data_IF_297286191596
#
_entry.id   IF_297286191596
#
_cell.length_a   1.000
_cell.length_b   1.000
_cell.length_c   1.000
_cell.angle_alpha   90.00
_cell.angle_beta   90.00
_cell.angle_gamma   90.00
#
_symmetry.space_group_name_H-M   'P 1'
#
loop_
_entity.id
_entity.type
_entity.pdbx_description
1 polymer ?
#
# COMPACT_ATOMS: atom_id res chain seq x y z
N UNK A 1 -13.82 19.86 -14.09
CA UNK A 1 -13.14 20.63 -12.95
C UNK A 1 -12.87 21.73 -12.79
N UNK A 2 -11.94 22.55 -13.64
CA UNK A 2 -11.33 23.66 -13.68
C UNK A 2 -12.59 24.55 -13.45
N UNK A 3 -13.43 24.71 -15.00
CA UNK A 3 -14.72 25.24 -15.06
C UNK A 3 -15.98 25.27 -14.56
N UNK A 4 -15.80 24.34 -13.11
CA UNK A 4 -17.17 23.84 -12.49
C UNK A 4 -16.17 25.04 -11.04
N UNK A 5 -15.41 24.61 -10.32
CA UNK A 5 -14.25 25.52 -9.73
C UNK A 5 -14.88 26.70 -9.93
N UNK A 6 -14.23 27.39 -11.41
CA UNK A 6 -14.94 28.94 -11.75
C UNK A 6 -15.78 29.23 -11.68
N UNK A 7 -16.97 29.01 -11.60
CA UNK A 7 -18.48 29.06 -11.40
C UNK A 7 -18.60 28.84 -10.49
N UNK A 8 -18.24 28.00 -9.49
CA UNK A 8 -18.78 27.77 -7.84
C UNK A 8 -18.03 29.05 -7.47
N UNK A 9 -16.70 29.28 -7.14
CA UNK A 9 -16.17 30.41 -6.42
C UNK A 9 -17.07 31.62 -6.84
N UNK A 10 -17.68 32.25 -8.20
CA UNK A 10 -18.22 33.14 -8.59
C UNK A 10 -19.60 32.90 -7.94
N UNK A 11 -19.86 32.23 -7.60
CA UNK A 11 -21.26 32.12 -6.50
C UNK A 11 -21.29 32.63 -5.14
N UNK A 12 -19.97 32.65 -4.43
CA UNK A 12 -19.67 32.67 -3.19
C UNK A 12 -20.23 34.38 -3.06
N UNK A 13 -20.03 34.58 -2.15
CA UNK A 13 -19.96 35.71 -1.50
C UNK A 13 -18.66 36.37 -1.02
N UNK A 14 -17.97 37.58 -1.16
CA UNK A 14 -17.48 38.22 -1.13
C UNK A 14 -16.46 37.81 0.46
N UNK A 15 -17.55 37.48 1.82
CA UNK A 15 -17.23 37.20 2.76
C UNK A 15 -17.00 35.35 3.00
N UNK A 16 -17.54 34.59 2.49
CA UNK A 16 -17.32 33.41 2.22
C UNK A 16 -15.89 32.99 1.44
N UNK A 17 -15.82 33.81 0.46
CA UNK A 17 -14.34 34.00 -0.35
C UNK A 17 -13.31 34.27 0.32
N UNK A 18 -13.39 35.15 1.11
CA UNK A 18 -12.42 35.41 2.45
C UNK A 18 -11.96 34.48 3.12
N UNK A 19 -13.45 33.71 3.80
CA UNK A 19 -13.17 32.35 4.34
C UNK A 19 -12.43 31.38 3.99
N UNK A 20 -12.54 31.21 3.08
CA UNK A 20 -11.93 29.91 2.28
C UNK A 20 -10.37 30.59 1.60
N UNK A 21 -9.99 31.43 1.58
CA UNK A 21 -8.45 32.01 0.98
C UNK A 21 -7.80 32.20 2.39
N UNK A 22 -8.55 32.77 3.65
CA UNK A 22 -7.87 32.60 4.78
C UNK A 22 -7.65 31.02 6.04
N UNK A 23 -8.88 30.68 5.17
CA UNK A 23 -8.39 28.54 5.63
C UNK A 23 -7.45 27.76 4.56
N UNK A 24 -7.24 28.05 3.49
CA UNK A 24 -6.18 27.97 2.42
C UNK A 24 -5.03 28.27 2.66
N UNK A 25 -4.52 29.25 3.34
CA UNK A 25 -3.40 30.15 3.51
C UNK A 25 -2.70 29.50 4.85
N UNK A 26 -3.93 29.21 6.33
CA UNK A 26 -3.69 28.55 7.12
C UNK A 26 -3.35 27.08 7.26
N UNK A 27 -4.23 26.44 6.06
CA UNK A 27 -3.56 25.09 5.82
C UNK A 27 -2.19 24.82 5.04
N UNK A 28 -1.83 25.61 4.27
CA UNK A 28 -0.54 25.62 3.16
C UNK A 28 0.38 25.75 4.20
N UNK A 29 -0.12 26.68 5.51
CA UNK A 29 1.05 27.54 6.05
C UNK A 29 1.46 26.05 7.19
N UNK A 30 0.50 25.57 7.75
CA UNK A 30 0.37 24.08 8.41
C UNK A 30 1.05 22.82 7.71
N UNK A 31 1.02 22.83 6.24
CA UNK A 31 2.03 22.08 5.98
C UNK A 31 3.41 22.04 5.71
N UNK A 32 3.96 23.98 5.08
CA UNK A 32 5.34 23.90 4.93
C UNK A 32 5.96 23.63 6.49
N UNK A 33 5.11 23.81 7.45
CA UNK A 33 5.44 23.77 8.80
C UNK A 33 6.11 22.04 9.43
N UNK A 34 4.74 21.39 8.59
CA UNK A 34 4.71 20.22 9.30
C UNK A 34 6.28 19.72 7.83
N UNK A 35 6.49 20.14 6.75
CA UNK A 35 7.39 19.60 5.89
C UNK A 35 8.93 19.79 6.31
N UNK A 36 8.70 20.95 7.19
CA UNK A 36 10.39 21.51 7.53
C UNK A 36 10.61 20.68 8.76
N UNK A 37 9.81 20.57 9.87
CA UNK A 37 10.02 19.82 10.75
C UNK A 37 10.10 18.14 11.20
N UNK A 38 9.61 17.76 10.30
CA UNK A 38 9.49 16.15 9.94
C UNK A 38 10.64 15.81 9.07
N UNK A 39 11.09 14.45 9.38
CA UNK A 39 12.34 14.05 8.24
C UNK A 39 11.57 12.78 7.54
N UNK A 40 12.49 12.06 6.68
CA UNK A 40 12.09 10.98 5.98
C UNK A 40 12.10 10.14 7.22
N UNK A 41 11.19 9.02 6.62
CA UNK A 41 11.06 7.81 7.49
C UNK A 41 11.98 6.89 7.96
N UNK A 42 12.95 6.71 7.06
CA UNK A 42 14.04 6.02 7.85
C UNK A 42 14.98 7.06 8.69
N UNK A 43 15.11 8.44 8.92
CA UNK A 43 15.44 9.37 9.69
C UNK A 43 14.56 9.58 11.24
N UNK A 44 13.49 9.58 10.88
CA UNK A 44 12.19 9.55 12.19
C UNK A 44 12.46 8.96 13.56
N UNK A 45 12.69 9.87 14.50
CA UNK A 45 12.64 8.94 15.65
C UNK A 45 11.97 8.08 16.36
N UNK A 46 10.25 8.20 15.89
CA UNK A 46 9.40 7.88 16.27
C UNK A 46 9.01 6.47 15.54
N UNK A 47 10.03 6.39 14.86
CA UNK A 47 10.01 4.97 14.33
C UNK A 47 11.34 3.92 15.24
N UNK A 48 11.31 3.31 15.62
CA UNK A 48 11.92 1.82 15.81
C UNK A 48 13.51 1.96 14.93
N UNK A 49 14.54 1.98 15.61
CA UNK A 49 15.77 1.70 14.94
C UNK A 49 15.50 -0.01 13.96
N UNK A 50 15.09 -1.06 14.67
CA UNK A 50 15.15 -2.19 13.81
C UNK A 50 14.32 -2.04 12.60
N UNK A 51 12.86 -1.18 12.53
CA UNK A 51 11.79 -1.20 11.91
C UNK A 51 12.55 -0.40 10.34
N UNK A 52 13.44 0.75 10.87
CA UNK A 52 13.64 1.80 10.21
C UNK A 52 14.68 0.72 9.22
N UNK A 53 15.87 0.13 9.41
CA UNK A 53 16.23 -0.78 8.85
C UNK A 53 15.85 -2.04 8.43
N UNK A 54 14.61 -3.12 8.92
CA UNK A 54 14.31 -4.05 8.32
C UNK A 54 13.54 -3.95 7.06
N UNK A 55 12.74 -2.38 7.11
CA UNK A 55 11.99 -2.25 5.95
C UNK A 55 12.75 -2.32 4.66
N UNK A 56 13.67 -1.79 4.11
CA UNK A 56 14.52 -1.64 3.13
C UNK A 56 14.79 -3.28 2.81
N UNK A 57 15.08 -4.00 3.71
CA UNK A 57 15.68 -5.33 3.10
C UNK A 57 14.00 -6.07 2.79
N UNK A 58 13.26 -5.83 3.96
CA UNK A 58 11.78 -6.38 3.25
C UNK A 58 11.26 -6.34 2.29
N UNK A 59 11.41 -4.73 1.78
CA UNK A 59 10.99 -4.36 0.21
C UNK A 59 11.91 -4.83 -1.01
N UNK A 60 13.15 -4.89 -0.68
CA UNK A 60 14.10 -5.29 -1.68
C UNK A 60 13.97 -6.73 -1.71
N UNK A 61 13.68 -7.41 -0.48
CA UNK A 61 13.63 -8.74 -0.42
C UNK A 61 12.23 -9.42 -0.96
N UNK A 62 11.37 -8.34 -0.94
CA UNK A 62 10.14 -8.31 -1.71
C UNK A 62 10.06 -9.00 -2.97
N UNK A 63 11.14 -7.52 -3.43
CA UNK A 63 11.00 -7.33 -5.08
C UNK A 63 12.01 -9.10 -5.34
N UNK A 64 12.99 -9.40 -4.99
CA UNK A 64 13.16 -10.76 -4.97
C UNK A 64 12.49 -11.63 -5.23
N UNK A 65 11.55 -11.89 -4.54
CA UNK A 65 10.60 -12.60 -4.54
C UNK A 65 9.50 -12.65 -5.66
N UNK A 66 9.15 -11.53 -6.00
CA UNK A 66 8.68 -11.07 -7.16
C UNK A 66 9.34 -11.74 -8.31
N UNK A 67 10.46 -11.28 -8.60
CA UNK A 67 11.44 -12.05 -9.33
C UNK A 67 11.39 -13.39 -9.76
N UNK A 68 11.74 -14.01 -8.78
CA UNK A 68 11.70 -15.16 -8.60
C UNK A 68 10.62 -16.18 -8.84
N UNK A 69 9.18 -15.31 -8.75
CA UNK A 69 8.39 -16.06 -8.87
C UNK A 69 7.57 -15.90 -9.96
N UNK A 70 8.17 -14.89 -11.33
CA UNK A 70 7.88 -14.78 -12.57
C UNK A 70 8.54 -15.18 -13.61
N UNK A 71 9.82 -15.48 -12.86
CA UNK A 71 10.66 -16.36 -13.81
C UNK A 71 11.03 -17.76 -13.66
N UNK A 72 10.35 -18.36 -12.80
CA UNK A 72 9.80 -19.90 -12.71
C UNK A 72 8.44 -19.92 -13.01
N UNK A 73 8.67 -21.09 -13.13
CA UNK A 73 6.96 -22.06 -13.83
C UNK A 73 6.13 -21.79 -12.36
N UNK A 74 5.09 -21.58 -12.86
CA UNK A 74 3.89 -21.15 -11.61
C UNK A 74 3.26 -22.33 -11.21
N UNK A 75 2.73 -23.19 -12.60
CA UNK A 75 1.91 -24.54 -12.33
C UNK A 75 1.95 -25.55 -13.66
N UNK A 76 2.06 -26.63 -13.26
CA UNK A 76 1.95 -27.68 -14.07
C UNK A 76 0.60 -28.52 -14.68
N UNK A 77 0.14 -28.55 -15.62
CA UNK A 77 -0.96 -30.09 -16.02
C UNK A 77 -0.45 -31.19 -15.84
N UNK A 78 -0.53 -31.73 -14.73
CA UNK A 78 -0.10 -33.21 -15.03
C UNK A 78 -1.74 -34.53 -15.27
N UNK A 79 -1.26 -35.38 -15.94
CA UNK A 79 -2.54 -36.10 -16.63
C UNK A 79 -2.41 -37.73 -15.94
N UNK A 80 -3.37 -38.19 -15.37
CA UNK A 80 -3.28 -39.64 -14.47
C UNK A 80 -3.87 -40.30 -15.16
N UNK A 81 -3.85 -41.12 -16.00
CA UNK A 81 -4.35 -41.86 -17.03
C UNK A 81 -4.69 -43.93 -16.32
N UNK A 82 -5.55 -44.43 -15.96
CA UNK A 82 -5.51 -45.57 -15.69
C UNK A 82 -5.87 -46.16 -17.16
N UNK A 83 -5.72 -46.98 -18.02
CA UNK A 83 -6.01 -47.74 -19.04
C UNK A 83 -6.07 -49.53 -18.76
N UNK A 84 -7.36 -50.26 -18.61
CA UNK A 84 -7.44 -51.93 -18.51
C UNK A 84 -6.93 -52.32 -17.16
N UNK A 85 -6.08 -51.34 -16.20
CA UNK A 85 -5.66 -51.86 -15.15
C UNK A 85 -4.20 -51.15 -14.88
N UNK A 86 -3.65 -50.58 -16.00
CA UNK A 86 -2.39 -49.95 -16.07
C UNK A 86 -2.54 -48.35 -15.36
N UNK A 87 -1.60 -47.92 -14.88
CA UNK A 87 -1.17 -46.71 -14.63
C UNK A 87 -0.40 -46.11 -15.22
N UNK A 88 -0.63 -45.13 -16.61
CA UNK A 88 0.03 -44.33 -17.05
C UNK A 88 0.24 -42.28 -16.47
N UNK A 89 0.95 -41.90 -15.92
CA UNK A 89 1.26 -40.71 -15.69
C UNK A 89 2.30 -39.86 -16.79
N UNK A 90 1.44 -38.68 -17.30
CA UNK A 90 1.90 -37.73 -17.75
C UNK A 90 2.00 -36.33 -17.40
N UNK A 91 3.36 -36.53 -16.94
CA UNK A 91 3.78 -35.04 -16.57
C UNK A 91 4.13 -34.11 -17.04
N UNK A 92 3.95 -32.68 -17.10
CA UNK A 92 3.91 -31.26 -17.40
C UNK A 92 3.59 -31.41 -18.99
N UNK A 93 2.45 -32.24 -18.58
CA UNK A 93 1.26 -32.09 -20.37
C UNK A 93 1.02 -30.55 -20.63
N UNK A 94 0.99 -29.99 -19.36
CA UNK A 94 1.28 -28.08 -19.86
C UNK A 94 1.90 -27.44 -18.89
N UNK A 95 2.30 -26.36 -18.84
CA UNK A 95 3.80 -25.63 -18.03
C UNK A 95 2.82 -24.18 -18.30
N UNK A 96 2.65 -23.74 -16.93
CA UNK A 96 2.29 -22.24 -16.93
C UNK A 96 3.17 -21.71 -16.03
N UNK A 97 3.76 -20.21 -16.62
CA UNK A 97 4.25 -19.41 -16.12
C UNK A 97 3.92 -17.98 -16.70
N UNK A 98 3.80 -17.08 -15.90
CA UNK A 98 3.20 -15.88 -15.86
C UNK A 98 3.46 -15.48 -17.32
N UNK A 99 4.91 -15.26 -17.79
CA UNK A 99 5.58 -14.99 -19.31
C UNK A 99 4.97 -15.74 -20.19
N UNK A 100 4.60 -16.84 -19.74
CA UNK A 100 4.39 -17.94 -21.10
C UNK A 100 2.65 -17.59 -21.31
N UNK A 101 2.22 -18.10 -20.03
CA UNK A 101 0.51 -17.74 -20.14
C UNK A 101 0.20 -16.43 -20.83
N UNK A 102 0.65 -15.31 -20.34
CA UNK A 102 0.86 -13.75 -21.48
C UNK A 102 1.09 -13.74 -22.60
N UNK A 103 1.97 -14.42 -23.17
CA UNK A 103 2.23 -14.39 -24.84
C UNK A 103 1.47 -15.24 -25.31
N UNK A 104 0.93 -16.48 -24.75
CA UNK A 104 0.00 -17.84 -25.06
C UNK A 104 -1.55 -16.88 -25.43
N UNK A 105 -2.09 -16.07 -24.30
CA UNK A 105 -3.08 -15.94 -24.32
C UNK A 105 -3.32 -14.34 -25.39
N UNK A 106 -1.59 -13.31 -25.84
CA UNK A 106 -1.89 -13.00 -26.67
C UNK A 106 -1.67 -13.62 -28.20
N UNK A 107 -1.33 -14.62 -28.36
CA UNK A 107 -1.48 -15.27 -29.43
C UNK A 107 -2.60 -15.44 -30.00
N UNK A 108 -3.48 -16.48 -28.77
CA UNK A 108 -4.65 -16.68 -28.89
C UNK A 108 -5.58 -15.99 -29.26
N UNK A 109 -5.24 -14.31 -29.39
CA UNK A 109 -6.23 -13.44 -29.49
C UNK A 109 -6.71 -12.52 -28.93
N UNK A 110 -6.57 -12.88 -27.02
CA UNK A 110 -7.38 -12.58 -25.83
C UNK A 110 -5.90 -11.67 -25.67
N UNK A 111 -6.11 -10.29 -26.62
CA UNK A 111 -4.80 -9.41 -26.07
C UNK A 111 -5.36 -8.14 -25.11
N UNK A 112 -6.66 -8.08 -24.68
CA UNK A 112 -6.98 -7.28 -23.79
C UNK A 112 -6.81 -7.75 -22.47
N UNK A 113 -6.46 -9.04 -22.39
CA UNK A 113 -6.72 -10.15 -20.82
C UNK A 113 -5.01 -9.78 -21.09
N UNK A 114 -4.74 -10.24 -21.70
CA UNK A 114 -3.06 -10.21 -21.73
C UNK A 114 -2.13 -9.32 -20.88
N UNK A 115 -2.80 -7.78 -21.36
CA UNK A 115 -2.14 -6.34 -21.21
C UNK A 115 -2.91 -6.61 -19.54
N UNK A 116 -4.01 -6.43 -19.05
CA UNK A 116 -4.18 -6.36 -18.14
C UNK A 116 -3.74 -7.45 -17.37
N UNK A 117 -3.15 -8.43 -17.18
CA UNK A 117 -2.57 -9.63 -16.17
C UNK A 117 -1.01 -9.17 -16.35
N UNK A 118 -0.45 -8.59 -17.57
CA UNK A 118 0.87 -8.06 -17.42
C UNK A 118 1.12 -6.72 -16.99
N UNK A 119 0.07 -5.57 -16.83
CA UNK A 119 0.04 -4.80 -15.97
C UNK A 119 -0.13 -4.69 -14.60
N UNK A 120 -0.88 -5.55 -13.88
CA UNK A 120 -1.55 -5.89 -12.86
C UNK A 120 -0.69 -6.65 -12.19
N UNK A 121 -0.37 -8.22 -12.63
CA UNK A 121 0.79 -9.00 -11.95
C UNK A 121 1.92 -8.74 -12.42
N UNK A 122 2.10 -8.11 -13.43
CA UNK A 122 3.49 -7.79 -13.83
C UNK A 122 4.03 -6.60 -13.51
N UNK A 123 3.91 -5.60 -13.81
CA UNK A 123 4.49 -4.34 -13.78
C UNK A 123 4.17 -3.87 -12.67
N UNK A 124 2.97 -3.53 -12.11
CA UNK A 124 2.39 -3.24 -11.06
C UNK A 124 3.26 -3.44 -9.52
N UNK A 125 3.37 -5.15 -9.30
CA UNK A 125 3.92 -5.26 -8.00
C UNK A 125 5.53 -4.57 -7.66
N UNK A 126 6.11 -4.61 -8.78
CA UNK A 126 7.46 -3.80 -8.76
C UNK A 126 7.23 -2.35 -8.72
N UNK A 127 6.40 -1.59 -9.42
CA UNK A 127 5.98 0.05 -9.59
C UNK A 127 5.64 0.00 -8.10
N UNK A 128 4.64 -0.51 -7.20
CA UNK A 128 4.38 -0.46 -6.00
C UNK A 128 6.20 -0.39 -4.61
N UNK A 129 6.83 -1.42 -5.04
CA UNK A 129 7.67 -1.48 -4.57
C UNK A 129 8.74 -0.45 -4.75
N UNK A 130 9.07 0.10 -6.14
CA UNK A 130 9.89 0.67 -6.03
C UNK A 130 9.75 2.49 -5.27
N UNK A 131 8.38 2.31 -5.87
CA UNK A 131 7.52 3.74 -5.05
C UNK A 131 7.90 3.83 -3.29
N UNK A 132 7.49 2.77 -3.05
CA UNK A 132 7.10 2.81 -1.54
C UNK A 132 9.03 2.67 -0.88
N UNK A 133 9.91 1.98 -1.76
CA UNK A 133 11.46 2.05 -1.18
C UNK A 133 11.91 3.64 -1.32
N UNK A 134 11.24 4.33 -2.28
CA UNK A 134 11.72 5.53 -2.77
C UNK A 134 10.81 6.23 -1.74
N UNK A 135 10.25 6.01 -1.07
CA UNK A 135 9.27 7.40 -0.16
C UNK A 135 9.76 7.05 0.81
N UNK A 136 10.19 5.60 1.39
CA UNK A 136 10.99 5.49 3.05
C UNK A 136 11.78 6.87 3.37
N UNK A 137 13.23 6.72 1.89
CA UNK A 137 13.86 7.80 2.32
C UNK A 137 13.93 8.93 1.80
N UNK A 138 12.90 9.63 1.11
CA UNK A 138 12.52 10.70 0.48
C UNK A 138 12.83 11.29 2.01
N UNK A 139 13.10 13.19 1.71
CA UNK A 139 12.94 13.97 2.81
C UNK A 139 11.48 14.77 2.56
N UNK A 140 11.06 15.30 3.47
CA UNK A 140 9.65 16.26 3.30
C UNK A 140 10.50 17.44 2.10
N UNK A 141 11.54 17.58 1.49
CA UNK A 141 11.67 18.41 0.82
C UNK A 141 11.48 18.57 -0.72
N UNK A 142 11.91 16.95 -1.09
CA UNK A 142 11.52 16.20 -2.68
C UNK A 142 9.95 15.81 -2.30
N UNK A 143 9.55 15.49 -1.34
CA UNK A 143 8.35 14.88 -1.77
C UNK A 143 7.09 15.53 -0.04
N UNK A 144 6.33 16.40 0.09
CA UNK A 144 5.77 16.84 0.92
C UNK A 144 5.20 15.68 1.46
N UNK A 145 4.76 16.07 3.11
CA UNK A 145 4.35 14.71 4.29
C UNK A 145 2.90 14.45 3.82
N UNK A 146 2.25 15.55 3.34
CA UNK A 146 0.34 15.14 3.19
C UNK A 146 0.84 14.32 1.78
N UNK A 147 1.16 14.68 0.90
CA UNK A 147 1.51 13.99 -0.46
C UNK A 147 2.00 12.58 -0.48
N UNK A 148 3.28 12.66 0.71
CA UNK A 148 3.78 11.10 0.66
C UNK A 148 2.84 10.31 1.37
N UNK A 149 1.92 10.73 2.78
CA UNK A 149 0.40 10.33 2.98
C UNK A 149 -0.15 9.89 1.86
N UNK A 150 -0.65 10.61 1.17
CA UNK A 150 -1.58 10.32 -0.18
C UNK A 150 -1.05 8.90 -0.69
N UNK A 151 0.12 9.21 -1.39
CA UNK A 151 0.39 7.93 -2.28
C UNK A 151 0.57 6.62 -1.63
N UNK A 152 1.00 6.61 -0.03
CA UNK A 152 0.82 5.09 0.55
C UNK A 152 -0.31 4.56 0.55
N UNK A 153 -1.59 5.53 0.86
CA UNK A 153 -2.90 5.51 0.81
C UNK A 153 -3.61 4.75 -0.34
N UNK A 154 -2.89 5.17 -1.57
CA UNK A 154 -3.48 4.78 -3.05
C UNK A 154 -2.42 4.19 -3.00
N UNK A 155 -1.34 3.54 -3.05
CA UNK A 155 -0.51 2.56 -3.15
C UNK A 155 -1.43 0.79 -1.91
N UNK A 156 -2.18 1.22 -1.39
CA UNK A 156 -2.44 0.67 -0.09
C UNK A 156 -3.87 0.03 -0.99
N UNK A 157 -4.87 0.66 -1.15
CA UNK A 157 -5.71 0.62 -2.03
C UNK A 157 -5.41 -0.54 -3.44
N UNK A 158 -4.78 0.49 -4.14
CA UNK A 158 -4.68 -0.06 -5.79
C UNK A 158 -3.94 -1.78 -5.22
N UNK A 159 -2.81 -2.24 -4.47
CA UNK A 159 -2.67 -3.45 -4.04
C UNK A 159 -3.61 -4.29 -3.57
N UNK A 160 -4.83 -3.90 -2.77
CA UNK A 160 -5.66 -4.76 -2.75
C UNK A 160 -6.69 -5.04 -4.03
N UNK A 161 -6.66 -4.63 -4.59
CA UNK A 161 -7.27 -4.60 -6.11
C UNK A 161 -6.22 -5.77 -7.11
N UNK A 162 -4.88 -5.50 -6.87
CA UNK A 162 -4.13 -6.07 -7.70
C UNK A 162 -4.04 -7.81 -7.24
N UNK A 163 -4.30 -7.85 -6.05
CA UNK A 163 -4.35 -9.32 -5.47
C UNK A 163 -4.99 -10.10 -5.68
N UNK A 164 -6.15 -9.48 -6.56
CA UNK A 164 -7.46 -10.71 -7.61
C UNK A 164 -7.00 -11.37 -8.58
N UNK A 165 -5.81 -11.09 -8.66
CA UNK A 165 -5.15 -12.09 -9.87
C UNK A 165 -4.57 -13.27 -9.23
N UNK A 166 -4.05 -13.59 -8.16
CA UNK A 166 -3.59 -14.28 -7.26
C UNK A 166 -4.82 -15.73 -6.54
N UNK A 167 -5.88 -14.79 -6.40
CA UNK A 167 -7.01 -15.29 -6.01
C UNK A 167 -7.51 -15.99 -6.96
N UNK A 168 -7.63 -15.31 -8.11
CA UNK A 168 -8.60 -16.13 -9.11
C UNK A 168 -7.57 -17.41 -9.05
N UNK A 169 -6.27 -16.92 -9.69
CA UNK A 169 -5.22 -18.41 -10.12
C UNK A 169 -5.45 -19.05 -9.35
N UNK A 170 -5.43 -19.33 -7.63
CA UNK A 170 -5.59 -20.35 -6.74
C UNK A 170 -7.33 -21.04 -6.96
N UNK A 171 -8.19 -20.40 -7.48
CA UNK A 171 -9.27 -20.85 -7.46
C UNK A 171 -9.10 -21.65 -8.67
N UNK A 172 -8.56 -21.03 -9.74
CA UNK A 172 -8.61 -22.09 -11.06
C UNK A 172 -7.78 -23.10 -11.16
N UNK A 173 -6.88 -23.33 -10.35
CA UNK A 173 -5.65 -24.41 -9.63
C UNK A 173 -6.93 -25.42 -8.73
N UNK A 174 -7.98 -25.20 -8.01
CA UNK A 174 -8.84 -25.40 -7.30
C UNK A 174 -10.14 -26.32 -8.39
N UNK A 175 -10.45 -25.41 -9.48
CA UNK A 175 -11.65 -25.99 -10.18
C UNK A 175 -11.32 -26.63 -11.41
N UNK A 176 -9.66 -26.65 -12.10
CA UNK A 176 -9.16 -27.65 -13.21
C UNK A 176 -9.21 -28.76 -13.05
N UNK A 177 -10.00 -29.64 -11.55
CA UNK A 177 -9.59 -30.64 -11.33
C UNK A 177 -11.09 -31.11 -11.79
N UNK A 178 -10.22 -32.17 -13.17
CA UNK A 178 -11.22 -33.31 -13.41
C UNK A 178 -11.11 -34.57 -14.31
N UNK A 179 -12.22 -35.23 -12.94
CA UNK A 179 -12.03 -36.46 -12.99
C UNK A 179 -12.93 -37.12 -14.07
N UNK A 180 -12.33 -37.91 -14.87
CA UNK A 180 -13.30 -38.97 -15.77
C UNK A 180 -13.09 -39.74 -15.84
N UNK A 181 -13.85 -41.20 -15.07
CA UNK A 181 -14.34 -42.45 -14.65
C UNK A 181 -15.25 -43.06 -15.48
N UNK A 182 -14.81 -44.80 -16.12
CA UNK A 182 -15.57 -44.87 -16.61
C UNK A 182 -17.19 -45.28 -16.31
N UNK A 183 -17.90 -45.17 -17.05
CA UNK A 183 -19.53 -45.63 -16.48
C UNK A 183 -19.83 -46.82 -15.99
N UNK A 184 -20.49 -46.98 -14.69
CA UNK A 184 -20.46 -48.48 -14.11
C UNK A 184 -21.42 -49.29 -14.82
N UNK A 185 -21.51 -49.96 -15.83
CA UNK A 185 -22.27 -50.30 -16.85
C UNK A 185 -21.78 -52.24 -16.94
N UNK A 186 -23.11 -52.78 -17.00
CA UNK A 186 -22.83 -54.05 -16.25
C UNK A 186 -21.90 -55.00 -17.10
N UNK A 187 -22.01 -54.52 -18.57
CA UNK A 187 -21.22 -55.04 -19.89
C UNK A 187 -19.85 -54.33 -19.91
N UNK A 188 -19.38 -53.73 -18.94
CA UNK A 188 -18.17 -53.16 -19.03
C UNK A 188 -17.11 -53.57 -17.78
N UNK A 189 -15.83 -54.09 -18.31
CA UNK A 189 -15.21 -54.38 -16.98
C UNK A 189 -14.87 -53.18 -16.34
N UNK A 190 -15.28 -53.33 -14.48
CA UNK A 190 -14.87 -52.37 -14.10
C UNK A 190 -13.97 -51.47 -14.10
N UNK A 191 -13.44 -50.67 -14.00
CA UNK A 191 -12.62 -49.36 -14.39
C UNK A 191 -11.56 -49.42 -15.58
N UNK A 192 -12.44 -49.58 -16.17
CA UNK A 192 -11.88 -50.18 -17.76
C UNK A 192 -10.57 -48.37 -18.35
N UNK A 193 -10.95 -47.08 -17.53
CA UNK A 193 -10.58 -46.40 -17.71
C UNK A 193 -10.80 -45.32 -17.16
N UNK A 194 -9.80 -44.37 -16.45
CA UNK A 194 -9.49 -43.08 -15.55
C UNK A 194 -9.34 -42.16 -15.98
N UNK A 195 -9.24 -41.21 -15.86
CA UNK A 195 -8.51 -39.96 -16.25
C UNK A 195 -8.52 -38.67 -15.44
N UNK A 196 -7.91 -38.77 -14.38
CA UNK A 196 -7.51 -37.32 -13.71
C UNK A 196 -6.67 -36.31 -14.41
N UNK A 197 -7.20 -34.92 -14.80
CA UNK A 197 -6.21 -33.71 -15.04
C UNK A 197 -6.24 -32.97 -13.08
N UNK A 198 -4.70 -32.27 -12.96
CA UNK A 198 -4.91 -31.61 -12.50
C UNK A 198 -3.78 -30.67 -12.28
N UNK A 199 -3.63 -29.38 -11.87
CA UNK A 199 -2.85 -28.61 -12.16
C UNK A 199 -2.25 -28.45 -10.83
N UNK A 200 -1.57 -28.94 -10.84
CA UNK A 200 -0.21 -28.91 -9.91
C UNK A 200 0.98 -26.94 -9.30
N UNK A 201 0.63 -26.66 -8.48
CA UNK A 201 1.15 -25.27 -8.36
C UNK A 201 2.77 -25.76 -7.78
N UNK A 202 3.44 -24.60 -8.86
CA UNK A 202 5.02 -24.74 -8.56
C UNK A 202 5.29 -23.69 -8.07
N UNK A 203 7.16 -23.71 -7.70
CA UNK A 203 7.68 -22.83 -6.61
C UNK A 203 7.13 -21.33 -7.43
N UNK A 204 7.57 -20.95 -8.79
CA UNK A 204 6.75 -19.93 -8.99
C UNK A 204 5.18 -18.81 -8.46
N UNK A 205 4.59 -19.62 -7.99
CA UNK A 205 3.13 -19.51 -7.74
C UNK A 205 3.63 -19.08 -6.13
N UNK A 206 4.18 -19.91 -5.42
CA UNK A 206 4.18 -19.90 -3.89
C UNK A 206 5.26 -18.63 -3.85
N UNK A 207 5.98 -18.55 -4.49
CA UNK A 207 7.03 -17.25 -4.34
C UNK A 207 6.06 -16.20 -4.27
N UNK A 208 5.12 -16.13 -5.60
CA UNK A 208 4.89 -14.79 -5.83
C UNK A 208 3.20 -14.30 -4.92
N UNK A 209 2.82 -15.97 -4.25
CA UNK A 209 2.01 -15.91 -3.20
C UNK A 209 2.73 -14.66 -2.09
N UNK A 210 3.76 -15.55 -1.87
CA UNK A 210 4.51 -14.99 -0.59
C UNK A 210 5.00 -13.88 -0.67
N UNK A 211 5.24 -13.18 -2.01
CA UNK A 211 5.67 -11.61 -2.10
C UNK A 211 3.94 -11.12 -1.98
N UNK A 212 3.32 -10.92 -2.47
CA UNK A 212 2.02 -10.83 -2.43
C UNK A 212 1.40 -10.04 -0.82
N UNK A 213 1.53 -11.36 0.20
CA UNK A 213 1.63 -10.83 1.45
C UNK A 213 2.23 -10.16 2.10
N UNK A 214 3.41 -10.50 1.74
CA UNK A 214 4.48 -9.89 2.45
C UNK A 214 4.31 -8.27 1.99
N UNK A 215 4.09 -7.75 0.90
CA UNK A 215 3.63 -6.69 0.49
C UNK A 215 2.63 -5.82 0.49
N UNK A 216 1.89 -6.57 1.07
CA UNK A 216 0.39 -5.96 1.90
C UNK A 216 1.07 -5.82 3.15
N UNK A 217 1.65 -6.74 4.16
CA UNK A 217 1.60 -6.19 5.65
C UNK A 217 3.02 -5.23 5.40
N UNK A 218 3.54 -5.15 4.66
CA UNK A 218 4.62 -4.07 4.35
C UNK A 218 4.00 -2.83 3.86
N UNK A 219 3.43 -2.82 3.54
CA UNK A 219 2.46 -1.63 3.14
C UNK A 219 1.49 -0.93 4.35
N UNK A 220 0.98 -2.12 5.13
CA UNK A 220 0.36 -1.73 6.22
C UNK A 220 1.31 -0.64 7.39
N UNK A 221 2.53 -1.47 7.68
CA UNK A 221 3.54 -0.83 8.51
C UNK A 221 3.80 0.10 8.37
N UNK A 222 4.29 0.24 6.89
CA UNK A 222 4.45 2.09 6.51
C UNK A 222 3.66 2.85 6.69
N UNK A 223 2.38 2.57 6.09
CA UNK A 223 1.35 3.99 6.14
C UNK A 223 0.91 3.83 7.61
N UNK A 224 1.25 2.49 8.51
CA UNK A 224 0.99 3.31 9.93
C UNK A 224 2.37 3.52 10.94
N UNK A 225 3.22 3.40 10.44
CA UNK A 225 4.63 3.95 11.03
C UNK A 225 4.56 5.87 9.97
N UNK A 226 4.29 6.02 8.97
CA UNK A 226 3.99 7.31 8.38
C UNK A 226 2.84 7.95 9.31
N UNK A 227 1.79 7.46 9.67
CA UNK A 227 0.56 8.18 10.61
C UNK A 227 0.96 8.37 12.02
N UNK A 228 2.11 7.45 12.69
CA UNK A 228 2.52 7.83 13.76
C UNK A 228 3.55 9.34 13.80
N UNK A 229 4.49 9.19 12.75
CA UNK A 229 5.26 10.54 12.79
C UNK A 229 4.83 11.83 12.88
N UNK A 230 3.29 11.72 11.57
CA UNK A 230 2.01 12.72 11.70
C UNK A 230 2.07 13.59 12.79
N UNK A 231 1.12 12.46 13.54
CA UNK A 231 0.47 12.57 15.01
C UNK A 231 1.75 12.96 16.45
N UNK A 232 3.04 12.55 16.30
CA UNK A 232 3.94 13.07 17.05
C UNK A 232 4.01 14.34 16.78
N UNK A 233 4.10 14.66 15.56
CA UNK A 233 4.33 16.15 14.93
C UNK A 233 3.45 17.28 15.69
N UNK A 234 2.01 16.40 15.33
CA UNK A 234 0.79 17.30 16.09
C UNK A 234 0.89 17.30 17.15
N UNK A 235 0.88 16.71 18.23
CA UNK A 235 0.96 16.99 19.48
C UNK A 235 1.97 17.05 20.08
N UNK A 236 3.24 17.10 19.73
CA UNK A 236 4.34 18.25 19.67
C UNK A 236 4.20 19.93 19.65
N UNK A 237 3.17 19.90 18.30
CA UNK A 237 3.16 21.05 18.33
C UNK A 237 1.77 21.63 19.50
N UNK A 238 1.07 21.14 19.66
CA UNK A 238 -0.33 21.25 20.51
C UNK A 238 0.62 21.45 21.96
N UNK A 239 1.43 21.16 22.45
CA UNK A 239 2.06 21.47 24.10
C UNK A 239 2.73 22.33 23.51
N UNK A 240 3.72 23.03 22.30
CA UNK A 240 4.31 24.52 22.63
C UNK A 240 3.30 25.35 22.21
N UNK A 241 2.14 25.42 21.48
CA UNK A 241 1.40 26.30 21.41
C UNK A 241 0.87 26.57 22.97
N UNK A 242 0.40 25.38 24.11
CA UNK A 242 -0.01 25.91 24.86
C UNK A 242 0.80 26.23 25.87
N UNK A 243 2.09 25.92 25.87
CA UNK A 243 3.10 26.65 27.05
C UNK A 243 3.20 27.80 26.73
N UNK A 244 3.02 28.04 25.20
CA UNK A 244 3.56 29.57 25.34
C UNK A 244 2.08 30.89 25.19
N UNK A 245 0.67 29.89 25.45
CA UNK A 245 -0.36 30.18 26.31
C UNK A 245 0.08 30.72 27.42
N UNK A 246 0.42 29.40 28.41
CA UNK A 246 0.46 29.85 29.84
C UNK A 246 1.52 30.97 30.16
N UNK A 247 2.77 30.93 29.39
CA UNK A 247 3.85 31.46 29.12
C UNK A 247 3.44 32.99 29.15
N UNK A 248 2.70 33.30 28.05
CA UNK A 248 1.81 34.86 27.80
C UNK A 248 0.96 34.89 28.68
N UNK A 249 0.16 34.57 29.41
CA UNK A 249 -0.43 34.50 30.74
C UNK A 249 0.35 35.21 31.75
N UNK A 250 1.12 34.60 31.60
CA UNK A 250 2.10 34.53 33.36
C UNK A 250 2.80 35.82 33.50
N UNK A 251 3.57 36.32 31.70
CA UNK A 251 3.85 37.84 32.14
C UNK A 251 2.71 38.72 31.93
N UNK A 252 1.54 38.52 31.75
CA UNK A 252 0.71 39.23 31.58
C UNK A 252 -0.07 39.92 33.11
N UNK A 253 -0.12 38.53 33.91
CA UNK A 253 -0.54 38.67 34.82
C UNK A 253 0.52 39.24 36.18
N UNK A 254 2.09 38.96 36.17
CA UNK A 254 2.69 39.76 35.93
C UNK A 254 3.06 40.86 36.80
N UNK A 255 3.07 41.23 35.05
CA UNK A 255 2.73 42.89 34.70
C UNK A 255 2.06 43.74 35.19
N UNK A 256 0.40 43.24 35.53
CA UNK A 256 -0.55 44.22 36.14
C UNK A 256 -0.40 43.92 36.95
N UNK A 257 0.04 42.88 38.20
CA UNK A 257 0.24 42.88 39.49
C UNK A 257 1.37 43.82 39.90
N UNK A 258 2.41 43.80 39.11
CA UNK A 258 3.77 44.71 39.25
C UNK A 258 3.20 46.46 38.99
N UNK A 259 2.24 46.55 38.19
CA UNK A 259 1.77 48.06 38.31
C UNK A 259 0.61 48.15 39.38
N UNK A 260 -0.06 47.45 39.67
CA UNK A 260 -0.66 47.66 40.81
C UNK A 260 0.13 47.98 42.21
N UNK A 261 1.62 47.08 42.76
CA UNK A 261 1.57 47.65 43.39
C UNK A 261 2.85 48.74 43.53
N UNK A 262 2.80 49.10 42.60
CA UNK A 262 3.35 50.80 42.36
C UNK A 262 2.45 51.88 42.56
N UNK A 263 1.66 51.34 42.27
CA UNK A 263 0.84 52.55 42.06
C UNK A 263 -0.06 52.33 43.68
N UNK A 264 -0.35 51.68 44.47
CA UNK A 264 -0.09 51.76 46.25
C UNK A 264 1.13 51.79 46.78
N UNK A 265 2.20 51.86 46.47
CA UNK A 265 3.29 52.44 46.98
C UNK A 265 3.04 53.83 46.85
N UNK A 266 2.85 54.44 45.54
CA UNK A 266 3.46 55.87 45.35
C UNK A 266 1.77 56.65 46.38
N UNK A 267 0.42 55.98 46.66
CA UNK A 267 -0.42 56.44 46.87
C UNK A 267 -0.39 56.65 48.52
N UNK A 268 0.59 55.86 49.06
CA UNK A 268 1.17 56.15 50.93
C UNK A 268 2.52 56.80 51.00
N UNK A 269 2.35 57.49 50.16
CA UNK A 269 4.11 58.61 50.18
C UNK A 269 3.81 59.91 50.08
N UNK A 270 2.23 59.79 50.09
CA UNK A 270 1.20 61.38 50.11
C UNK A 270 0.71 61.76 51.16
N UNK A 271 0.64 60.95 52.21
CA UNK A 271 0.02 61.02 53.52
C UNK A 271 0.86 61.28 54.41
#
# INVERSE_FOLDING_TARGET
IKQNHARWLKSLSSDDMNKIFVEQTRAKEKECELNRCTKSLFYSNEIPLIVRLLMPFVIVGNIGLFISGHLNLGATVNVFMQIAGEEITIDNFFEFSMYKSTVDMWNAGAKELAIIILVFSGIWPYTKQLISFFLWFSPPSVIGVSRRGSIYFWLDILAKWSMIDIFVLVISIASFRVSISSPDVAYLTRNLYAVDLMVVPLWGLYANMIAQIVSQISSHFIVYYHRNVVTAYISLKETKEDDNRECSTRSYVTKTFGEEKMRSSKTQDIA
#
